data_IF_108110427867
#
_entry.id   IF_108110427867
#
_cell.length_a   1.000
_cell.length_b   1.000
_cell.length_c   1.000
_cell.angle_alpha   90.00
_cell.angle_beta   90.00
_cell.angle_gamma   90.00
#
_symmetry.space_group_name_H-M   'P 1'
#
loop_
_entity.id
_entity.type
_entity.pdbx_description
1 polymer ?
#
# COMPACT_ATOMS: atom_id res chain seq x y z
N UNK A 1 11.12 37.51 -29.04
CA UNK A 1 10.14 37.32 -27.81
C UNK A 1 10.25 36.30 -26.75
N UNK A 2 10.62 36.89 -25.48
CA UNK A 2 11.03 35.95 -24.64
C UNK A 2 9.73 36.00 -23.63
N UNK A 3 8.68 34.84 -23.93
CA UNK A 3 7.38 34.81 -22.75
C UNK A 3 8.13 34.61 -21.62
N UNK A 4 8.29 35.61 -20.55
CA UNK A 4 8.18 34.76 -19.20
C UNK A 4 7.52 34.05 -18.55
N UNK A 5 7.83 33.02 -18.01
CA UNK A 5 7.04 32.29 -17.04
C UNK A 5 5.86 32.93 -16.38
N UNK A 6 4.75 32.50 -16.02
CA UNK A 6 3.74 32.97 -15.23
C UNK A 6 4.27 32.99 -13.74
N UNK A 7 4.61 34.36 -13.37
CA UNK A 7 5.14 34.01 -11.49
C UNK A 7 3.77 34.06 -11.03
N UNK A 8 3.96 32.74 -10.35
CA UNK A 8 2.85 32.11 -9.11
C UNK A 8 2.90 32.87 -8.23
N UNK A 9 1.77 34.17 -7.59
CA UNK A 9 1.70 34.97 -7.19
C UNK A 9 0.99 35.00 -5.63
N UNK A 10 0.16 33.89 -6.16
CA UNK A 10 -0.98 32.83 -4.80
C UNK A 10 -0.81 31.90 -3.95
N UNK A 11 -1.29 31.74 -3.00
CA UNK A 11 -1.33 29.90 -2.57
C UNK A 11 -2.51 29.49 -3.02
N UNK A 12 -3.42 29.84 -3.55
CA UNK A 12 -4.68 29.37 -4.41
C UNK A 12 -4.04 28.89 -5.79
N UNK A 13 -3.14 29.21 -6.42
CA UNK A 13 -2.92 28.95 -7.77
C UNK A 13 -1.76 28.46 -7.51
N UNK A 14 -0.64 28.18 -6.73
CA UNK A 14 0.19 27.02 -6.28
C UNK A 14 -0.43 25.88 -5.98
N UNK A 15 -1.44 25.44 -5.15
CA UNK A 15 -2.26 24.68 -5.09
C UNK A 15 -3.26 23.69 -6.21
N UNK A 16 -3.62 24.35 -6.83
CA UNK A 16 -4.05 24.40 -8.34
C UNK A 16 -3.27 23.55 -9.15
N UNK A 17 -2.13 24.07 -9.29
CA UNK A 17 -0.93 24.16 -10.31
C UNK A 17 -0.52 22.54 -9.63
N UNK A 18 -0.11 22.40 -8.07
CA UNK A 18 -0.52 21.46 -7.70
C UNK A 18 -0.57 20.05 -7.94
N UNK A 19 -2.65 20.69 -7.66
CA UNK A 19 -3.12 19.27 -8.23
C UNK A 19 -3.66 18.97 -9.73
N UNK A 20 -3.57 19.52 -10.60
CA UNK A 20 -3.33 19.47 -11.82
C UNK A 20 -1.88 18.85 -12.09
N UNK A 21 -0.97 19.16 -11.69
CA UNK A 21 0.55 18.75 -12.18
C UNK A 21 0.10 17.30 -11.31
N UNK A 22 -0.08 17.17 -10.44
CA UNK A 22 0.27 15.83 -10.08
C UNK A 22 -1.29 14.99 -10.36
N UNK A 23 -2.11 15.22 -10.72
CA UNK A 23 -3.24 14.45 -12.00
C UNK A 23 -2.72 13.62 -13.04
N UNK A 24 -1.36 14.45 -13.21
CA UNK A 24 -1.23 14.10 -15.09
C UNK A 24 0.12 13.54 -14.76
N UNK A 25 0.79 13.51 -13.59
CA UNK A 25 1.50 12.62 -13.10
C UNK A 25 1.25 11.20 -12.99
N UNK A 26 0.31 11.34 -11.88
CA UNK A 26 -0.50 10.21 -11.32
C UNK A 26 -1.01 9.19 -12.69
N UNK A 27 -2.20 9.83 -13.85
CA UNK A 27 -2.41 8.87 -14.79
C UNK A 27 -0.74 8.64 -15.43
N UNK A 28 -0.18 8.89 -15.69
CA UNK A 28 1.18 8.27 -16.39
C UNK A 28 1.88 7.14 -15.61
N UNK A 29 1.94 7.41 -14.65
CA UNK A 29 2.32 6.02 -13.71
C UNK A 29 1.25 4.89 -13.71
N UNK A 30 -0.10 5.24 -13.47
CA UNK A 30 -1.15 4.37 -13.93
C UNK A 30 -1.07 3.75 -14.86
N UNK A 31 -0.85 4.42 -15.70
CA UNK A 31 -1.02 3.85 -17.65
C UNK A 31 0.19 3.21 -17.58
N UNK A 32 1.42 3.71 -16.67
CA UNK A 32 2.71 2.74 -16.96
C UNK A 32 2.65 1.19 -15.96
N UNK A 33 1.87 1.72 -14.84
CA UNK A 33 1.58 -0.08 -13.86
C UNK A 33 0.80 -0.88 -14.48
N UNK A 34 -0.02 -0.25 -15.91
CA UNK A 34 -1.46 -1.16 -16.11
C UNK A 34 -0.40 -1.69 -17.67
N UNK A 35 0.21 -1.05 -17.95
CA UNK A 35 1.31 -1.80 -19.16
C UNK A 35 2.83 -2.52 -19.27
N UNK A 36 2.45 -2.55 -17.50
CA UNK A 36 3.76 -3.57 -17.35
C UNK A 36 3.56 -4.94 -16.48
N UNK A 37 3.59 -5.92 -17.46
CA UNK A 37 2.49 -7.54 -17.22
C UNK A 37 2.99 -7.88 -15.94
N UNK A 38 4.05 -7.66 -15.48
CA UNK A 38 5.17 -8.05 -14.44
C UNK A 38 4.25 -7.67 -13.36
N UNK A 39 4.05 -6.10 -13.09
CA UNK A 39 3.65 -5.60 -12.10
C UNK A 39 2.14 -5.95 -11.89
N UNK A 40 1.01 -6.38 -13.23
CA UNK A 40 -0.01 -6.56 -13.22
C UNK A 40 0.21 -7.56 -12.35
N UNK A 41 0.84 -8.99 -13.43
CA UNK A 41 0.80 -10.37 -12.12
C UNK A 41 0.91 -10.41 -10.93
N UNK A 42 1.80 -9.52 -10.53
CA UNK A 42 2.47 -9.63 -8.98
C UNK A 42 1.71 -9.18 -8.13
N UNK A 43 0.33 -7.68 -8.70
CA UNK A 43 -0.11 -7.56 -7.79
C UNK A 43 -1.57 -7.72 -8.03
N UNK A 44 -1.85 -8.50 -8.71
CA UNK A 44 -3.72 -8.66 -9.24
C UNK A 44 -3.70 -10.18 -9.10
N UNK A 45 -3.02 -10.72 -10.04
CA UNK A 45 -2.80 -12.46 -10.59
C UNK A 45 -2.62 -13.04 -9.43
N UNK A 46 -1.21 -12.82 -8.87
CA UNK A 46 -0.59 -13.96 -7.86
C UNK A 46 -1.57 -13.65 -6.65
N UNK A 47 -2.24 -12.51 -6.00
CA UNK A 47 -2.57 -12.35 -4.95
C UNK A 47 -4.37 -13.51 -5.04
N UNK A 48 -4.86 -12.92 -6.44
CA UNK A 48 -5.74 -13.51 -6.70
C UNK A 48 -5.89 -15.60 -6.69
N UNK A 49 -5.03 -15.46 -7.31
CA UNK A 49 -4.36 -16.74 -7.48
C UNK A 49 -4.13 -18.12 -5.89
N UNK A 50 -3.49 -17.11 -5.10
CA UNK A 50 -3.07 -16.88 -3.80
C UNK A 50 -4.77 -17.60 -3.05
N UNK A 51 -5.42 -16.74 -3.19
CA UNK A 51 -6.64 -16.91 -2.43
C UNK A 51 -7.69 -18.01 -2.77
N UNK A 52 -7.52 -17.98 -4.51
CA UNK A 52 -8.03 -19.42 -4.81
C UNK A 52 -7.21 -20.92 -4.58
N UNK A 53 -6.32 -20.75 -4.24
CA UNK A 53 -5.40 -21.87 -3.49
C UNK A 53 -5.60 -22.37 -1.73
N UNK A 54 -5.69 -20.80 -1.17
CA UNK A 54 -6.07 -21.10 0.12
C UNK A 54 -7.21 -21.29 0.14
N UNK A 55 -8.21 -21.00 -0.64
CA UNK A 55 -9.73 -21.29 -0.44
C UNK A 55 -10.12 -22.56 -0.68
N UNK A 56 -8.75 -23.15 -1.73
CA UNK A 56 -9.06 -24.77 -1.88
C UNK A 56 -8.63 -25.26 -1.08
N UNK A 57 -7.59 -25.36 -0.67
CA UNK A 57 -6.62 -26.31 0.39
C UNK A 57 -7.15 -26.30 1.90
N UNK A 58 -7.00 -24.94 2.14
CA UNK A 58 -7.36 -25.02 3.44
C UNK A 58 -8.90 -24.78 4.23
N UNK A 59 -10.05 -24.42 2.91
CA UNK A 59 -11.28 -23.75 3.33
C UNK A 59 -11.84 -24.84 4.40
N UNK A 60 -11.94 -25.67 3.90
CA UNK A 60 -12.79 -26.80 5.06
C UNK A 60 -12.28 -26.43 6.44
N UNK A 61 -11.18 -26.86 6.74
CA UNK A 61 -10.59 -27.56 7.56
C UNK A 61 -10.34 -26.01 8.60
N UNK A 62 -10.06 -24.56 8.00
CA UNK A 62 -10.22 -23.48 8.69
C UNK A 62 -11.76 -23.33 9.25
N UNK A 63 -12.40 -23.38 8.10
CA UNK A 63 -14.08 -23.42 8.04
C UNK A 63 -14.20 -24.32 9.71
N UNK A 64 -13.88 -25.47 9.59
CA UNK A 64 -14.62 -26.32 10.54
C UNK A 64 -14.00 -25.69 12.12
N UNK A 65 -12.38 -25.03 11.95
CA UNK A 65 -12.23 -24.75 13.24
C UNK A 65 -12.66 -23.28 13.83
N UNK A 66 -13.31 -22.40 13.00
CA UNK A 66 -12.88 -20.89 12.91
C UNK A 66 -14.80 -20.72 13.03
N UNK A 67 -15.74 -21.53 12.91
CA UNK A 67 -17.27 -21.65 13.00
C UNK A 67 -17.56 -20.73 12.05
N UNK A 68 -17.19 -20.06 11.09
CA UNK A 68 -17.42 -19.51 9.95
C UNK A 68 -16.43 -19.65 9.12
N UNK A 69 -16.78 -19.38 7.78
CA UNK A 69 -16.15 -19.30 6.51
C UNK A 69 -14.87 -18.96 6.54
N UNK A 70 -13.66 -19.46 6.15
CA UNK A 70 -12.29 -18.97 5.69
C UNK A 70 -11.87 -17.87 5.32
N UNK A 71 -12.76 -17.92 4.44
CA UNK A 71 -13.15 -16.54 3.48
C UNK A 71 -12.99 -15.16 3.72
N UNK A 72 -13.82 -15.14 5.39
CA UNK A 72 -13.30 -13.95 6.56
C UNK A 72 -12.22 -13.78 7.40
N UNK A 73 -11.43 -14.32 6.70
CA UNK A 73 -9.95 -14.24 7.26
C UNK A 73 -8.73 -14.15 6.46
N UNK A 74 -9.07 -15.24 4.56
CA UNK A 74 -8.46 -15.05 3.63
C UNK A 74 -8.65 -13.53 2.64
N UNK A 75 -9.55 -13.56 2.63
CA UNK A 75 -10.08 -12.06 1.38
C UNK A 75 -9.51 -10.83 2.11
N UNK A 76 -9.11 -9.99 3.58
CA UNK A 76 -8.82 -9.16 4.49
C UNK A 76 -7.32 -9.60 4.11
N UNK A 77 -6.90 -10.72 4.28
CA UNK A 77 -5.56 -10.71 4.11
C UNK A 77 -4.82 -10.74 3.03
N UNK A 78 -5.24 -11.31 1.73
CA UNK A 78 -4.53 -11.49 0.44
C UNK A 78 -5.21 -9.98 -0.22
N UNK A 79 -6.57 -9.03 0.11
CA UNK A 79 -6.37 -8.04 -0.01
C UNK A 79 -5.11 -6.87 0.53
N UNK A 80 -4.68 -7.32 1.58
CA UNK A 80 -3.73 -6.19 2.41
C UNK A 80 -2.35 -6.60 2.00
N UNK A 81 -2.20 -7.94 1.58
CA UNK A 81 -0.46 -8.54 0.96
C UNK A 81 -0.47 -8.03 -0.66
N UNK A 82 -1.53 -8.00 -1.40
CA UNK A 82 -1.90 -7.20 -2.68
C UNK A 82 -1.31 -5.66 -2.42
N UNK A 83 -1.95 -5.02 -1.56
CA UNK A 83 -1.48 -3.27 -0.83
C UNK A 83 -0.35 -3.40 -1.05
N UNK A 84 0.19 -4.36 0.04
CA UNK A 84 1.65 -4.30 0.30
C UNK A 84 2.82 -4.79 -0.83
N UNK A 85 2.59 -6.04 -1.91
CA UNK A 85 3.57 -6.46 -2.71
C UNK A 85 3.76 -5.34 -3.85
N UNK A 86 2.69 -4.28 -4.40
CA UNK A 86 3.14 -3.22 -5.07
C UNK A 86 3.59 -2.35 -4.42
N UNK A 87 3.45 -1.96 -3.34
CA UNK A 87 4.03 -0.72 -1.94
C UNK A 87 5.44 -1.34 -2.85
N UNK A 88 6.02 -2.59 -2.50
CA UNK A 88 7.08 -3.03 -2.84
C UNK A 88 7.87 -2.78 -3.67
N UNK A 89 6.97 -3.50 -4.87
CA UNK A 89 7.55 -2.91 -6.34
C UNK A 89 7.95 -1.79 -6.52
N UNK A 90 6.47 -0.87 -6.10
CA UNK A 90 6.97 0.62 -6.16
C UNK A 90 8.55 1.36 -6.09
N UNK A 91 8.52 0.97 -4.61
CA UNK A 91 10.19 1.02 -4.04
C UNK A 91 11.06 0.32 -4.29
N UNK A 92 11.12 -0.50 -5.44
CA UNK A 92 12.01 -1.02 -6.27
C UNK A 92 12.40 -0.01 -7.82
N UNK A 93 11.03 0.01 -8.08
CA UNK A 93 11.26 1.36 -9.17
C UNK A 93 11.57 1.72 -8.88
N UNK A 94 11.34 2.69 -7.92
CA UNK A 94 11.57 4.07 -7.52
C UNK A 94 13.09 4.09 -7.16
N UNK A 95 14.33 2.97 -6.67
CA UNK A 95 15.27 2.90 -6.07
C UNK A 95 15.64 3.03 -7.35
N UNK A 96 15.81 2.31 -8.40
CA UNK A 96 15.89 2.49 -10.06
C UNK A 96 16.23 3.44 -10.35
N UNK A 97 14.83 4.16 -10.37
CA UNK A 97 15.18 5.84 -10.87
C UNK A 97 16.05 6.50 -10.17
N UNK A 98 16.27 6.67 -9.14
CA UNK A 98 17.12 7.53 -8.40
C UNK A 98 18.74 6.94 -8.66
N UNK A 99 18.78 5.84 -9.15
CA UNK A 99 20.24 5.39 -9.27
C UNK A 99 20.69 5.63 -11.06
N UNK A 100 19.23 5.44 -12.01
CA UNK A 100 18.99 6.64 -12.93
C UNK A 100 19.31 7.41 -13.33
N UNK A 101 19.32 8.32 -11.87
CA UNK A 101 19.49 10.14 -11.92
C UNK A 101 18.36 11.08 -12.72
N UNK A 102 17.31 9.74 -12.87
CA UNK A 102 15.97 10.79 -12.75
C UNK A 102 15.22 11.48 -11.86
N UNK A 103 15.06 11.58 -10.78
CA UNK A 103 14.45 12.71 -9.96
C UNK A 103 15.60 13.72 -10.14
N UNK A 104 17.11 13.82 -10.43
CA UNK A 104 17.86 15.37 -10.82
C UNK A 104 17.27 15.76 -11.89
N UNK A 105 16.66 15.45 -13.04
CA UNK A 105 16.05 15.26 -14.27
C UNK A 105 14.83 16.55 -14.00
N UNK A 106 13.84 15.68 -13.03
CA UNK A 106 12.86 16.49 -12.40
C UNK A 106 13.45 17.84 -12.06
N UNK A 107 14.52 18.33 -11.13
CA UNK A 107 14.46 19.32 -10.15
C UNK A 107 15.00 20.59 -11.46
N UNK A 108 15.30 20.11 -12.30
CA UNK A 108 15.62 21.23 -13.45
C UNK A 108 14.01 21.55 -13.93
N UNK A 109 13.34 21.05 -14.24
CA UNK A 109 12.30 21.53 -15.17
C UNK A 109 10.98 22.50 -13.96
N UNK A 110 10.26 22.96 -14.68
CA UNK A 110 9.64 24.44 -14.02
C UNK A 110 8.48 23.51 -13.36
N UNK A 111 8.55 22.57 -12.62
CA UNK A 111 7.21 21.65 -12.06
C UNK A 111 7.37 21.98 -10.41
N UNK A 112 6.55 22.24 -10.02
CA UNK A 112 6.66 22.20 -8.51
C UNK A 112 7.07 20.87 -7.73
N UNK A 113 7.86 21.23 -6.46
CA UNK A 113 9.02 19.72 -5.85
C UNK A 113 8.05 19.47 -4.96
N UNK A 114 7.45 19.11 -4.98
CA UNK A 114 5.76 18.37 -4.45
C UNK A 114 5.02 17.36 -4.85
N UNK A 115 4.95 17.81 -6.57
CA UNK A 115 4.35 17.39 -7.33
C UNK A 115 4.61 15.63 -7.62
N UNK A 116 5.95 15.21 -8.13
CA UNK A 116 5.89 13.83 -7.93
C UNK A 116 5.65 12.99 -6.88
N UNK A 117 6.39 13.29 -5.46
CA UNK A 117 6.25 12.33 -4.29
C UNK A 117 4.45 12.12 -3.80
N UNK A 118 3.71 13.50 -4.29
CA UNK A 118 1.99 13.15 -4.46
C UNK A 118 1.59 12.45 -5.16
N UNK A 119 2.13 12.52 -6.42
CA UNK A 119 1.66 11.63 -7.98
C UNK A 119 2.02 10.10 -7.68
N UNK A 120 2.73 9.61 -6.81
CA UNK A 120 3.51 8.49 -6.18
C UNK A 120 2.35 8.44 -5.53
N UNK A 121 2.36 8.38 -4.14
CA UNK A 121 0.99 8.55 -3.25
C UNK A 121 -0.57 8.57 -3.75
N UNK A 122 -0.84 8.93 -4.36
CA UNK A 122 -2.03 9.25 -5.56
C UNK A 122 -2.34 7.88 -6.50
N UNK A 123 -1.10 7.38 -6.75
CA UNK A 123 -0.98 6.36 -7.93
C UNK A 123 -0.85 5.01 -7.19
N UNK A 124 -0.43 5.13 -5.89
CA UNK A 124 -0.30 4.09 -5.03
C UNK A 124 -1.77 3.81 -4.28
N UNK A 125 -2.51 4.93 -3.83
CA UNK A 125 -3.82 4.80 -3.42
C UNK A 125 -4.60 4.25 -4.32
N UNK A 126 -4.47 4.66 -5.84
CA UNK A 126 -5.45 3.93 -6.78
C UNK A 126 -5.00 2.76 -7.09
N UNK A 127 -4.11 2.07 -7.31
CA UNK A 127 -3.50 0.54 -6.94
C UNK A 127 -3.98 0.14 -6.20
N UNK A 128 -4.23 0.22 -4.99
CA UNK A 128 -4.36 -0.29 -3.69
C UNK A 128 -6.06 -0.48 -3.57
N UNK A 129 -6.41 0.80 -4.09
CA UNK A 129 -8.14 0.31 -4.29
C UNK A 129 -8.76 -0.55 -5.27
N UNK A 130 -7.96 -0.46 -6.73
CA UNK A 130 -8.23 -1.35 -7.77
C UNK A 130 -7.67 -2.86 -6.99
N UNK A 131 -7.12 -3.11 -6.48
CA UNK A 131 -6.02 -4.40 -5.90
C UNK A 131 -7.21 -5.05 -5.28
N UNK A 132 -7.64 -4.12 -4.02
CA UNK A 132 -8.55 -4.64 -3.15
C UNK A 132 -10.00 -5.44 -3.92
N UNK A 133 -10.48 -3.77 -4.71
CA UNK A 133 -11.23 -4.56 -5.06
C UNK A 133 -11.67 -5.76 -5.92
N UNK A 134 -10.45 -6.08 -6.70
CA UNK A 134 -9.89 -7.38 -7.32
C UNK A 134 -10.79 -8.74 -6.45
N UNK A 135 -9.71 -8.31 -5.15
CA UNK A 135 -9.71 -9.12 -4.30
C UNK A 135 -11.22 -9.28 -3.25
N UNK A 136 -11.76 -8.91 -3.48
CA UNK A 136 -13.41 -8.38 -3.05
C UNK A 136 -13.92 -9.16 -4.14
N UNK A 137 -14.19 -8.84 -5.15
CA UNK A 137 -14.40 -9.46 -6.45
C UNK A 137 -14.60 -10.99 -6.58
N UNK A 138 -12.96 -11.14 -6.55
CA UNK A 138 -12.93 -12.71 -6.33
C UNK A 138 -13.39 -13.50 -5.11
N UNK A 139 -13.40 -12.98 -3.97
CA UNK A 139 -13.94 -13.16 -2.67
C UNK A 139 -15.58 -13.39 -2.96
N UNK A 140 -16.28 -12.59 -3.12
CA UNK A 140 -17.51 -12.68 -3.63
C UNK A 140 -18.16 -13.52 -4.61
N UNK A 141 -17.37 -14.18 -5.39
CA UNK A 141 -17.25 -14.99 -6.58
C UNK A 141 -17.05 -16.49 -5.66
N UNK A 142 -16.20 -16.76 -4.82
CA UNK A 142 -15.90 -17.57 -3.83
C UNK A 142 -16.88 -18.02 -2.83
N UNK A 143 -17.83 -17.16 -2.85
CA UNK A 143 -18.63 -17.17 -1.48
C UNK A 143 -18.60 -15.86 -0.39
N UNK A 144 -17.64 -14.85 -0.37
CA UNK A 144 -17.58 -14.09 0.22
C UNK A 144 -19.01 -13.07 0.41
N UNK A 145 -19.19 -12.72 1.54
CA UNK A 145 -20.49 -12.07 1.76
C UNK A 145 -20.45 -10.94 2.80
N UNK A 146 -20.72 -10.00 2.58
CA UNK A 146 -20.65 -8.59 3.30
C UNK A 146 -22.42 -8.61 4.35
N UNK A 147 -22.32 -8.82 5.52
CA UNK A 147 -23.37 -9.01 6.17
C UNK A 147 -23.67 -7.85 7.44
N UNK A 148 -22.67 -6.96 7.65
CA UNK A 148 -22.61 -5.72 8.39
C UNK A 148 -23.12 -4.43 7.35
N UNK A 149 -23.55 -4.45 5.91
CA UNK A 149 -24.27 -3.66 5.21
C UNK A 149 -23.19 -2.48 4.51
N UNK A 150 -24.06 -1.87 3.78
CA UNK A 150 -23.31 -0.93 2.79
C UNK A 150 -22.07 -0.10 3.33
N UNK A 151 -22.35 0.25 4.28
CA UNK A 151 -21.23 1.53 4.94
C UNK A 151 -19.86 0.28 5.82
N UNK A 152 -20.35 -0.13 5.89
CA UNK A 152 -19.33 -1.58 6.82
C UNK A 152 -18.21 -2.25 4.93
N UNK A 153 -19.00 -2.31 3.85
CA UNK A 153 -18.49 -2.41 3.10
C UNK A 153 -17.36 -1.52 2.55
N UNK A 154 -17.72 -0.19 2.89
CA UNK A 154 -17.09 0.94 2.04
C UNK A 154 -16.32 1.24 3.38
N UNK A 155 -16.38 1.38 4.65
CA UNK A 155 -15.03 1.17 5.49
C UNK A 155 -13.76 -0.17 5.08
N UNK A 156 -14.88 -1.26 4.66
CA UNK A 156 -13.33 -2.08 4.74
C UNK A 156 -12.63 -2.34 3.86
N UNK A 157 -12.79 -0.83 2.40
CA UNK A 157 -12.09 -0.99 1.37
C UNK A 157 -11.73 0.44 1.91
N UNK A 158 -12.00 0.97 2.63
CA UNK A 158 -10.56 2.15 3.19
C UNK A 158 -9.75 1.81 4.10
N UNK A 159 -9.60 0.47 4.69
CA UNK A 159 -8.55 0.08 5.76
C UNK A 159 -7.33 -0.83 4.64
N UNK A 160 -7.26 -1.41 3.68
CA UNK A 160 -6.40 -1.34 2.83
C UNK A 160 -5.37 -0.87 2.50
N UNK A 161 -6.35 0.44 2.05
CA UNK A 161 -5.64 1.79 1.31
C UNK A 161 -4.95 2.52 2.72
N UNK A 162 -5.83 2.97 3.62
CA UNK A 162 -4.87 3.48 4.87
C UNK A 162 -3.50 2.51 4.78
N UNK A 163 -3.75 1.95 5.57
CA UNK A 163 -2.62 0.66 5.57
C UNK A 163 -1.54 0.29 4.77
N UNK A 164 -1.77 0.08 3.69
CA UNK A 164 -1.00 0.68 2.58
C UNK A 164 0.01 1.55 2.29
N UNK A 165 -1.15 2.84 2.65
CA UNK A 165 -0.10 4.05 2.09
C UNK A 165 0.57 4.46 3.12
N UNK A 166 0.35 3.84 4.35
CA UNK A 166 1.29 3.66 5.79
C UNK A 166 2.53 2.95 5.32
N UNK A 167 2.75 1.87 4.87
CA UNK A 167 3.45 1.03 4.43
C UNK A 167 4.16 1.54 3.51
N UNK A 168 3.69 1.92 2.09
CA UNK A 168 4.48 2.80 1.22
C UNK A 168 5.32 3.45 1.52
N UNK A 169 4.97 4.78 2.33
CA UNK A 169 5.28 5.39 2.96
C UNK A 169 7.31 4.85 3.42
N UNK A 170 6.92 3.97 4.17
CA UNK A 170 7.78 3.14 5.23
C UNK A 170 9.05 2.82 4.03
N UNK A 171 8.34 1.96 2.75
CA UNK A 171 9.05 1.53 1.74
C UNK A 171 9.93 2.51 1.16
N UNK A 172 9.34 3.16 0.50
CA UNK A 172 9.78 4.47 -0.02
C UNK A 172 11.03 4.81 0.51
N UNK A 173 10.61 5.42 2.02
CA UNK A 173 12.04 5.74 2.75
C UNK A 173 12.92 5.05 2.54
N UNK A 174 12.80 3.67 2.67
CA UNK A 174 13.94 2.84 2.40
C UNK A 174 14.62 2.75 1.22
N UNK A 175 13.59 2.94 0.56
CA UNK A 175 14.59 2.30 -1.06
C UNK A 175 14.90 3.94 -1.67
N UNK A 176 14.58 5.03 -0.65
CA UNK A 176 15.56 6.45 -0.46
C UNK A 176 17.10 6.44 0.01
N UNK A 177 17.26 5.83 1.13
CA UNK A 177 18.05 5.48 1.67
C UNK A 177 19.56 4.41 1.65
N UNK A 178 18.79 3.24 1.15
CA UNK A 178 19.49 2.64 0.80
C UNK A 178 18.99 1.52 -0.14
N UNK A 179 20.04 0.92 -0.79
CA UNK A 179 19.87 -0.23 -2.41
C UNK A 179 19.60 -1.50 -1.83
N UNK A 180 19.74 -1.73 -0.84
CA UNK A 180 19.59 -2.95 -0.23
C UNK A 180 17.62 -3.32 0.17
N UNK A 181 17.28 -4.34 -1.06
CA UNK A 181 15.88 -4.86 -0.61
C UNK A 181 15.54 -5.40 0.55
N UNK A 182 16.65 -5.86 1.30
CA UNK A 182 16.55 -6.79 2.17
C UNK A 182 15.87 -6.80 3.55
N UNK A 183 15.80 -5.34 3.82
CA UNK A 183 15.96 -5.07 4.87
C UNK A 183 13.67 -4.81 4.55
N UNK A 184 12.80 -4.41 3.37
CA UNK A 184 11.78 -4.21 2.69
C UNK A 184 11.48 -5.80 3.05
N UNK A 185 12.39 -6.78 2.61
CA UNK A 185 11.53 -7.95 2.14
C UNK A 185 11.64 -8.58 3.46
N UNK A 186 11.96 -8.18 4.49
CA UNK A 186 12.45 -8.93 5.86
C UNK A 186 11.16 -8.75 6.84
N UNK A 187 11.03 -7.12 6.44
CA UNK A 187 9.80 -6.32 7.07
C UNK A 187 8.46 -7.14 6.16
N UNK A 188 8.36 -7.15 5.66
CA UNK A 188 7.83 -8.09 4.92
C UNK A 188 6.97 -9.19 5.10
N UNK A 189 8.19 -10.35 5.35
CA UNK A 189 8.11 -11.44 5.62
C UNK A 189 7.53 -11.49 7.34
N UNK A 190 7.93 -10.79 8.12
CA UNK A 190 7.48 -10.72 9.48
C UNK A 190 6.18 -10.43 9.19
N UNK A 191 5.76 -9.53 9.06
CA UNK A 191 4.05 -9.65 8.26
C UNK A 191 2.99 -10.18 8.10
N UNK A 192 3.87 -11.29 7.61
CA UNK A 192 3.08 -13.04 7.33
C UNK A 192 2.70 -13.51 8.56
N UNK A 193 3.22 -13.26 9.30
CA UNK A 193 2.89 -14.01 10.55
C UNK A 193 1.43 -13.24 11.22
N UNK A 194 0.82 -13.39 10.39
CA UNK A 194 -0.58 -12.89 11.07
C UNK A 194 -1.92 -13.86 10.96
N UNK A 195 -2.99 -13.23 11.65
CA UNK A 195 -4.07 -13.97 11.79
C UNK A 195 -4.85 -14.01 10.68
N UNK A 196 -4.52 -13.76 9.81
CA UNK A 196 -4.90 -14.26 7.93
C UNK A 196 -4.79 -15.59 7.36
N UNK A 197 -4.08 -16.29 7.84
CA UNK A 197 -3.61 -17.67 7.63
C UNK A 197 -3.93 -18.51 8.82
N UNK A 198 -3.85 -18.20 10.01
CA UNK A 198 -4.01 -19.48 10.90
C UNK A 198 -4.17 -18.70 12.18
N UNK A 199 -5.60 -19.20 12.69
CA UNK A 199 -6.15 -18.70 14.41
C UNK A 199 -4.94 -18.07 15.36
N UNK A 200 -5.57 -17.37 15.65
CA UNK A 200 -4.36 -17.02 17.07
C UNK A 200 -4.33 -17.97 18.14
N UNK A 201 -5.02 -19.31 18.21
CA UNK A 201 -5.34 -19.78 19.12
C UNK A 201 -4.18 -21.28 18.39
N UNK A 202 -3.73 -21.30 17.40
CA UNK A 202 -3.00 -22.37 16.92
C UNK A 202 -1.55 -21.56 16.89
N UNK A 203 -1.20 -20.66 17.17
CA UNK A 203 0.22 -20.10 17.37
C UNK A 203 0.51 -20.26 19.13
N UNK A 204 1.97 -21.17 19.17
CA UNK A 204 2.52 -20.78 20.11
C UNK A 204 2.18 -20.00 21.39
N UNK A 205 2.03 -20.39 22.70
CA UNK A 205 2.11 -19.22 23.50
C UNK A 205 2.92 -18.38 23.70
N UNK A 206 4.14 -18.15 23.38
CA UNK A 206 5.52 -17.02 23.80
C UNK A 206 4.64 -15.87 21.81
N UNK A 207 4.20 -16.68 21.35
CA UNK A 207 3.98 -15.96 19.56
C UNK A 207 2.94 -15.37 19.58
N UNK A 208 1.85 -15.63 20.14
CA UNK A 208 0.52 -14.67 20.56
C UNK A 208 0.39 -13.64 20.83
N UNK A 209 0.90 -13.12 21.85
CA UNK A 209 0.80 -11.47 21.98
C UNK A 209 1.41 -10.52 21.09
N UNK A 210 2.88 -11.05 20.55
CA UNK A 210 3.23 -10.43 19.15
C UNK A 210 2.33 -10.53 17.80
N UNK A 211 1.76 -11.58 17.67
CA UNK A 211 1.09 -11.87 16.38
C UNK A 211 -0.26 -10.85 16.77
N UNK A 212 -0.98 -10.99 17.54
CA UNK A 212 -2.37 -10.41 17.89
C UNK A 212 -1.99 -8.81 17.87
N UNK A 213 -0.84 -8.47 18.49
CA UNK A 213 -0.44 -6.82 18.01
C UNK A 213 0.32 -6.46 17.13
N UNK A 214 0.33 -7.12 15.74
CA UNK A 214 1.00 -6.89 14.84
C UNK A 214 0.09 -6.04 13.91
N UNK A 215 0.85 -5.28 13.29
CA UNK A 215 -0.40 -4.18 12.48
C UNK A 215 -1.11 -4.65 11.22
N UNK A 216 -0.79 -5.87 10.69
CA UNK A 216 -1.08 -6.89 9.50
C UNK A 216 -2.48 -7.68 10.14
N UNK A 217 -2.42 -8.27 11.67
CA UNK A 217 -3.39 -8.68 12.11
C UNK A 217 -4.45 -7.74 12.78
N UNK A 218 -3.99 -6.74 13.30
CA UNK A 218 -5.33 -5.65 13.31
C UNK A 218 -6.03 -4.91 12.26
N UNK A 219 -5.41 -5.20 10.87
CA UNK A 219 -6.03 -4.48 9.84
C UNK A 219 -6.82 -6.10 9.41
N UNK A 220 -6.43 -7.17 9.40
CA UNK A 220 -7.35 -8.05 9.14
C UNK A 220 -8.37 -8.48 10.03
N UNK A 221 -8.08 -8.59 11.62
CA UNK A 221 -9.38 -8.85 12.74
C UNK A 221 -10.55 -7.47 12.27
N UNK A 222 -10.04 -5.87 11.74
CA UNK A 222 -10.62 -4.96 11.69
C UNK A 222 -11.81 -5.44 10.38
N UNK A 223 -11.14 -6.02 9.17
CA UNK A 223 -12.29 -6.16 8.05
C UNK A 223 -12.56 -7.10 8.07
N UNK A 224 -12.35 -8.05 9.43
CA UNK A 224 -13.34 -9.34 9.90
C UNK A 224 -14.56 -9.11 9.73
N UNK A 225 -14.25 -8.17 11.50
CA UNK A 225 -15.35 -7.67 12.05
C UNK A 225 -16.20 -6.56 11.17
N UNK A 226 -16.12 -6.16 10.16
CA UNK A 226 -16.59 -4.97 9.15
C UNK A 226 -17.41 -5.66 8.33
N UNK A 227 -17.02 -7.49 8.12
CA UNK A 227 -17.59 -8.46 7.32
C UNK A 227 -18.40 -9.11 7.35
N UNK A 228 -17.78 -9.97 8.82
CA UNK A 228 -18.96 -11.09 9.48
C UNK A 228 -19.10 -10.70 10.81
N UNK A 229 -18.77 -9.61 11.27
CA UNK A 229 -19.08 -8.88 12.86
C UNK A 229 -18.35 -9.21 13.54
N UNK A 230 -18.29 -8.31 15.34
CA UNK A 230 -17.51 -8.80 15.90
C UNK A 230 -16.72 -7.34 16.11
N UNK A 231 -16.01 -7.45 17.11
CA UNK A 231 -15.07 -5.95 18.02
C UNK A 231 -14.36 -5.20 16.01
N UNK A 232 -14.54 -4.13 15.99
CA UNK A 232 -13.99 -3.49 14.68
C UNK A 232 -13.31 -2.26 15.78
N UNK A 233 -13.82 -1.39 16.60
CA UNK A 233 -13.40 -0.26 16.94
C UNK A 233 -11.80 -0.49 17.19
N UNK A 234 -11.61 -1.44 18.31
CA UNK A 234 -10.06 -1.37 18.49
C UNK A 234 -9.34 -1.87 17.67
N UNK A 235 -9.14 -3.00 16.85
CA UNK A 235 -8.48 -3.05 15.68
C UNK A 235 -8.61 -1.70 14.85
N UNK A 236 -9.45 -1.47 14.35
CA UNK A 236 -9.55 -0.35 13.38
C UNK A 236 -8.40 0.67 13.91
N UNK A 237 -9.01 1.33 15.27
CA UNK A 237 -8.15 2.00 15.97
C UNK A 237 -6.64 1.89 15.53
N UNK A 238 -6.04 0.80 16.24
CA UNK A 238 -5.13 0.28 16.25
C UNK A 238 -4.22 0.35 14.36
N UNK A 239 -4.90 -0.25 13.45
CA UNK A 239 -4.60 -0.23 12.57
C UNK A 239 -4.47 1.48 11.90
N UNK A 240 -5.22 2.16 12.14
CA UNK A 240 -5.21 3.79 11.80
C UNK A 240 -4.15 4.33 12.99
N UNK A 241 -4.30 4.02 14.17
CA UNK A 241 -2.40 4.70 14.96
C UNK A 241 -1.81 4.39 13.97
N UNK A 242 -1.09 2.74 13.66
CA UNK A 242 -0.01 2.57 13.10
C UNK A 242 0.52 3.15 11.88
N UNK A 243 -0.84 3.19 11.13
CA UNK A 243 -0.37 4.17 9.81
C UNK A 243 -0.64 5.42 9.19
N UNK A 244 -0.62 5.95 10.49
CA UNK A 244 -0.29 7.24 10.84
C UNK A 244 1.34 7.69 11.04
N UNK A 245 1.06 6.85 12.42
CA UNK A 245 2.26 6.83 13.48
C UNK A 245 3.39 6.17 12.00
N UNK A 246 3.69 5.29 10.98
CA UNK A 246 4.59 4.93 10.30
C UNK A 246 4.38 6.49 9.06
N UNK A 247 3.35 6.98 8.44
CA UNK A 247 3.61 8.26 7.50
C UNK A 247 4.24 9.17 8.38
N UNK A 248 4.03 9.70 9.63
CA UNK A 248 4.46 10.79 10.48
C UNK A 248 6.26 10.12 10.98
N UNK A 249 6.25 9.23 11.16
CA UNK A 249 7.86 8.90 10.97
C UNK A 249 8.64 8.73 9.65
N UNK A 250 8.24 8.31 8.33
CA UNK A 250 8.38 8.06 7.60
C UNK A 250 8.65 9.34 6.27
N UNK A 251 7.44 9.73 6.07
CA UNK A 251 7.43 11.00 5.37
C UNK A 251 8.45 12.06 5.46
N UNK A 252 9.77 12.32 6.33
CA UNK A 252 10.59 13.15 6.40
C UNK A 252 11.38 12.46 5.43
N UNK A 253 11.85 11.57 6.30
CA UNK A 253 12.92 10.95 5.43
C UNK A 253 12.88 10.36 4.31
N UNK A 254 11.51 9.96 3.83
CA UNK A 254 11.53 9.99 2.21
C UNK A 254 11.33 10.99 1.59
N UNK A 255 11.01 12.50 2.11
CA UNK A 255 11.11 13.50 1.42
C UNK A 255 12.39 13.74 1.18
N UNK A 256 12.86 14.08 2.48
CA UNK A 256 14.57 14.18 2.35
C UNK A 256 15.59 13.62 1.49
N UNK A 257 15.30 12.03 1.31
CA UNK A 257 16.00 11.33 0.39
C UNK A 257 15.79 11.38 -0.81
N UNK A 258 14.63 11.74 -1.20
CA UNK A 258 14.32 12.34 -2.51
C UNK A 258 14.86 13.61 -2.60
N UNK A 259 15.19 14.72 -1.81
CA UNK A 259 15.51 15.81 -2.33
C UNK A 259 17.27 15.90 -2.07
N UNK A 260 17.94 14.91 -1.62
CA UNK A 260 19.03 14.76 -1.76
C UNK A 260 19.41 13.97 -2.64
N UNK A 261 18.49 13.25 -3.79
CA UNK A 261 18.81 12.30 -4.87
C UNK A 261 18.58 12.87 -6.04
N UNK A 262 17.52 13.87 -5.86
CA UNK A 262 17.34 14.99 -6.72
C UNK A 262 18.56 16.11 -7.17
N UNK A 263 19.62 16.45 -5.85
CA UNK A 263 20.35 17.16 -5.89
C UNK A 263 22.20 16.77 -6.30
N UNK A 264 22.32 15.45 -6.01
CA UNK A 264 23.10 14.76 -6.14
C UNK A 264 23.66 14.57 -7.48
N UNK A 265 22.27 14.23 -8.73
CA UNK A 265 22.45 14.09 -9.69
C UNK A 265 22.37 15.46 -10.67
N UNK A 266 22.52 16.45 -10.05
CA UNK A 266 22.17 18.01 -10.46
C UNK A 266 23.57 18.75 -10.78
N UNK A 267 24.56 18.12 -9.75
CA UNK A 267 25.75 18.52 -9.83
C UNK A 267 26.97 17.78 -10.50
N UNK A 268 26.81 16.63 -10.86
CA UNK A 268 28.02 15.60 -11.50
C UNK A 268 27.64 15.84 -12.71
N UNK A 269 27.29 16.93 -13.30
CA UNK A 269 27.71 17.28 -14.80
C UNK A 269 28.16 18.42 -15.28
N UNK A 270 29.14 19.05 -13.91
CA UNK A 270 29.41 20.26 -14.52
C UNK A 270 31.23 19.67 -15.04
#
# INVERSE_FOLDING_TARGET
>A
MRTEPPVVTGPTETVALLGGQSVLHTRRLLLRVARDPQTVVATLVFPAGLLMVLNAVTGRQVSAFAGASALYGTVPMVALVAAMSGSVAGAVALGRERDAGLPARFWVLPVHRGADPLARLLAEAARILVATAVMVIVGVLLGFRFQQGVLAGVVFLAVPLVFGLGFATMVFAAAMVTTRTAFVEAVSLLMFFSTGFVPLAAYPAWARPLVAHQPLTQAIDAMRGLSLGGPVRGPLLATLAWSVGAFAVFAGPALRGYRRAARSGAGGGA
#
